data_IF_785779429917
#
_entry.id   IF_785779429917
#
_cell.length_a   1.000
_cell.length_b   1.000
_cell.length_c   1.000
_cell.angle_alpha   90.00
_cell.angle_beta   90.00
_cell.angle_gamma   90.00
#
_symmetry.space_group_name_H-M   'P 1'
#
loop_
_entity.id
_entity.type
_entity.pdbx_description
1 polymer ?
#
# COMPACT_ATOMS: atom_id res chain seq x y z
N UNK A 1 -16.11 -13.36 -24.70
CA UNK A 1 -15.90 -12.47 -23.14
C UNK A 1 -15.18 -11.89 -24.16
N UNK A 2 -14.76 -10.40 -23.80
CA UNK A 2 -13.92 -9.68 -24.48
C UNK A 2 -12.64 -9.19 -23.47
N UNK A 3 -11.73 -8.81 -23.45
CA UNK A 3 -10.18 -8.43 -23.19
C UNK A 3 -10.56 -7.57 -21.47
N UNK A 4 -11.41 -6.31 -21.66
CA UNK A 4 -11.83 -5.57 -20.72
C UNK A 4 -12.70 -6.88 -19.56
N UNK A 5 -13.31 -7.77 -19.78
CA UNK A 5 -14.50 -9.06 -18.67
C UNK A 5 -12.86 -9.55 -18.03
N UNK A 6 -11.48 -10.26 -18.54
CA UNK A 6 -10.79 -10.33 -18.22
C UNK A 6 -9.86 -9.84 -17.80
N UNK A 7 -9.80 -8.46 -17.92
CA UNK A 7 -8.72 -7.55 -17.03
C UNK A 7 -9.87 -6.72 -15.77
N UNK A 8 -10.90 -6.85 -15.83
CA UNK A 8 -11.96 -6.57 -14.48
C UNK A 8 -11.46 -7.39 -13.66
N UNK A 9 -11.54 -6.28 -12.32
CA UNK A 9 -10.88 -6.74 -11.00
C UNK A 9 -9.78 -5.98 -10.74
N UNK A 10 -9.00 -6.48 -9.67
CA UNK A 10 -8.13 -6.27 -8.96
C UNK A 10 -6.73 -6.90 -8.91
N UNK A 11 -5.56 -6.06 -8.99
CA UNK A 11 -4.49 -6.34 -9.60
C UNK A 11 -3.25 -5.82 -8.28
N UNK A 12 -2.32 -6.67 -7.92
CA UNK A 12 -1.48 -6.26 -6.61
C UNK A 12 -0.30 -7.19 -6.64
N UNK A 13 0.81 -6.43 -5.98
CA UNK A 13 2.11 -7.36 -6.22
C UNK A 13 1.72 -8.19 -4.56
N UNK A 14 2.26 -9.47 -4.61
CA UNK A 14 1.84 -10.90 -3.67
C UNK A 14 2.92 -10.29 -3.01
N UNK A 15 2.18 -10.44 -1.39
CA UNK A 15 2.72 -10.41 -0.16
C UNK A 15 3.48 -8.87 0.36
N UNK A 16 3.15 -7.72 -0.57
CA UNK A 16 3.58 -6.74 -0.45
C UNK A 16 2.46 -5.69 0.07
N UNK A 17 2.56 -4.74 0.80
CA UNK A 17 1.95 -3.52 0.44
C UNK A 17 2.48 -2.40 0.08
N UNK A 18 1.76 -2.48 -1.54
CA UNK A 18 2.57 -1.80 -2.45
C UNK A 18 1.23 -1.05 -3.37
N UNK A 19 1.58 -1.23 -4.49
CA UNK A 19 1.03 -0.64 -5.56
C UNK A 19 -0.39 -1.80 -5.81
N UNK A 20 -1.92 -1.29 -5.48
CA UNK A 20 -2.96 -1.45 -6.40
C UNK A 20 -3.40 -1.21 -7.78
N UNK A 21 -4.22 -2.15 -8.54
CA UNK A 21 -4.18 -1.22 -9.68
C UNK A 21 -5.70 -2.19 -9.82
N UNK A 22 -7.15 -1.19 -9.86
CA UNK A 22 -8.23 -1.70 -9.79
C UNK A 22 -8.94 -0.97 -11.27
N UNK A 23 -9.44 -2.18 -12.36
CA UNK A 23 -9.64 -2.44 -13.69
C UNK A 23 -11.07 -2.41 -13.66
N UNK A 24 -11.95 -1.48 -13.81
CA UNK A 24 -13.55 -1.71 -13.81
C UNK A 24 -14.00 -0.89 -15.55
N UNK A 25 -14.25 -2.24 -15.78
CA UNK A 25 -13.99 -1.99 -18.29
C UNK A 25 -12.93 -1.25 -18.38
N UNK A 26 -13.46 0.19 -18.89
CA UNK A 26 -12.37 0.89 -19.15
C UNK A 26 -12.01 2.18 -18.72
N UNK A 27 -12.03 1.79 -17.19
CA UNK A 27 -11.39 2.80 -15.99
C UNK A 27 -10.37 2.04 -15.39
N UNK A 28 -9.40 2.84 -14.69
CA UNK A 28 -8.61 2.36 -14.31
C UNK A 28 -8.63 3.54 -13.25
N UNK A 29 -8.05 2.77 -11.99
CA UNK A 29 -7.73 3.46 -10.47
C UNK A 29 -6.24 2.67 -10.07
N UNK A 30 -5.33 3.40 -10.08
CA UNK A 30 -3.86 3.21 -9.29
C UNK A 30 -4.21 4.28 -7.47
N UNK A 31 -3.78 3.03 -6.91
CA UNK A 31 -3.89 3.21 -5.74
C UNK A 31 -2.18 2.64 -5.25
N UNK A 32 -1.97 3.65 -4.14
CA UNK A 32 -1.03 3.76 -3.35
C UNK A 32 -1.30 3.85 -1.80
N UNK A 33 -1.10 2.49 -1.41
CA UNK A 33 -1.49 2.46 -0.17
C UNK A 33 -2.97 2.64 0.08
N UNK A 34 -3.55 2.09 -0.85
CA UNK A 34 -5.06 2.81 -1.16
C UNK A 34 -5.20 4.17 -1.62
N UNK A 35 -4.72 4.83 -1.41
CA UNK A 35 -4.52 6.43 -1.25
C UNK A 35 -4.67 6.56 -3.27
N UNK A 36 -5.73 6.68 -3.74
CA UNK A 36 -5.92 6.95 -5.28
C UNK A 36 -5.22 7.76 -5.85
N UNK A 37 -4.22 7.70 -6.30
CA UNK A 37 -2.91 8.51 -7.23
C UNK A 37 -2.98 8.64 -8.36
N UNK A 38 -3.63 7.69 -9.11
CA UNK A 38 -4.68 8.15 -10.28
C UNK A 38 -5.91 7.61 -10.84
N UNK A 39 -6.29 8.23 -11.51
CA UNK A 39 -7.84 7.69 -11.64
C UNK A 39 -7.95 8.12 -13.21
N UNK A 40 -8.12 6.92 -14.26
CA UNK A 40 -8.05 7.30 -15.97
C UNK A 40 -8.60 6.58 -16.16
N UNK A 41 -8.87 6.89 -17.85
CA UNK A 41 -9.59 5.69 -18.52
C UNK A 41 -8.14 4.87 -19.53
N UNK A 42 -8.60 3.82 -19.92
CA UNK A 42 -7.71 3.29 -20.66
C UNK A 42 -8.18 2.64 -21.80
N UNK A 43 -6.98 2.38 -23.01
CA UNK A 43 -7.70 1.87 -24.21
C UNK A 43 -6.98 -0.35 -24.23
N UNK A 44 -7.37 -0.93 -24.34
CA UNK A 44 -6.53 -2.34 -24.64
C UNK A 44 -6.12 -2.56 -26.47
N UNK A 45 -5.16 -2.41 -26.03
CA UNK A 45 -4.07 -2.86 -27.89
C UNK A 45 -3.29 -4.00 -27.30
N UNK A 46 -3.89 -4.68 -28.92
CA UNK A 46 -3.22 -6.22 -29.04
C UNK A 46 -2.31 -6.13 -29.73
N UNK A 47 -0.98 -6.77 -28.29
CA UNK A 47 0.71 -6.85 -28.84
C UNK A 47 0.93 -8.49 -29.01
N UNK A 48 2.16 -8.44 -29.52
CA UNK A 48 2.87 -10.08 -29.92
C UNK A 48 2.04 -10.97 -28.57
N UNK A 49 2.11 -10.35 -27.30
CA UNK A 49 2.41 -11.80 -26.36
C UNK A 49 1.22 -11.07 -25.34
N UNK A 50 0.40 -10.25 -25.81
CA UNK A 50 -0.96 -9.79 -24.38
C UNK A 50 -1.36 -8.61 -25.32
N UNK A 51 -1.25 -7.49 -24.01
CA UNK A 51 -2.23 -6.40 -24.76
C UNK A 51 -1.71 -5.47 -23.62
N UNK A 52 -1.20 -3.84 -24.51
CA UNK A 52 -0.90 -2.93 -24.17
C UNK A 52 -2.13 -1.88 -23.47
N UNK A 53 -1.96 -1.42 -22.64
CA UNK A 53 -3.06 -0.82 -21.74
C UNK A 53 -2.52 0.69 -21.66
N UNK A 54 -3.30 1.20 -23.04
CA UNK A 54 -2.92 2.94 -22.85
C UNK A 54 -3.78 3.48 -22.59
N UNK A 55 -3.14 4.27 -21.06
CA UNK A 55 -3.88 5.62 -20.53
C UNK A 55 -4.02 6.59 -20.77
N UNK A 56 -5.17 7.65 -20.22
CA UNK A 56 -5.74 8.80 -21.39
C UNK A 56 -4.79 10.06 -20.24
N UNK A 57 -4.47 9.20 -19.06
CA UNK A 57 -3.42 9.98 -17.82
C UNK A 57 -2.46 9.14 -17.78
N UNK A 58 -1.27 9.22 -17.30
CA UNK A 58 -0.06 8.64 -16.46
C UNK A 58 0.87 9.16 -15.16
N UNK A 59 0.14 10.28 -15.05
CA UNK A 59 0.84 11.44 -14.02
C UNK A 59 0.49 10.36 -12.35
N UNK A 60 1.13 9.48 -11.61
CA UNK A 60 0.67 9.44 -10.41
C UNK A 60 0.85 10.87 -9.35
N UNK A 61 -0.01 11.00 -8.56
CA UNK A 61 -0.37 12.06 -8.12
C UNK A 61 -0.93 11.94 -6.98
N UNK A 62 -0.37 12.07 -5.52
CA UNK A 62 -0.59 11.92 -4.28
C UNK A 62 -2.32 13.57 -4.19
N UNK A 63 -3.46 12.73 -3.37
CA UNK A 63 -4.31 14.27 -3.15
C UNK A 63 -3.87 14.91 -2.73
N UNK A 64 -4.04 16.63 -3.13
CA UNK A 64 -3.52 17.76 -2.63
C UNK A 64 -2.29 18.13 -3.18
N UNK A 65 -1.31 17.12 -3.61
CA UNK A 65 -0.65 17.61 -4.72
C UNK A 65 -0.80 18.52 -6.29
N UNK A 66 0.02 19.44 -6.11
CA UNK A 66 0.49 20.02 -7.63
C UNK A 66 0.99 19.32 -8.77
N UNK A 67 1.77 18.40 -7.85
CA UNK A 67 3.00 17.73 -9.04
C UNK A 67 2.67 16.09 -8.88
N UNK A 68 2.88 16.11 -9.96
CA UNK A 68 3.17 14.23 -9.95
C UNK A 68 4.72 13.74 -9.79
N UNK A 69 4.38 12.50 -8.29
CA UNK A 69 5.49 12.19 -7.93
C UNK A 69 6.33 11.21 -8.71
N UNK A 70 5.73 10.14 -9.60
CA UNK A 70 6.21 9.39 -10.43
C UNK A 70 5.35 9.04 -12.29
N UNK A 71 5.49 8.75 -13.56
CA UNK A 71 4.66 8.60 -14.17
C UNK A 71 4.88 7.08 -14.91
N UNK A 72 3.32 6.78 -15.09
CA UNK A 72 3.57 5.09 -15.84
C UNK A 72 4.04 5.61 -17.29
N UNK A 73 4.97 4.76 -17.38
CA UNK A 73 5.96 5.06 -18.50
C UNK A 73 4.94 3.58 -19.59
N UNK A 74 4.62 2.10 -19.01
CA UNK A 74 4.01 1.06 -19.72
C UNK A 74 2.77 0.32 -18.42
N UNK A 75 1.45 0.02 -18.85
CA UNK A 75 0.52 -1.10 -18.02
C UNK A 75 0.15 -2.44 -19.34
N UNK A 76 1.18 -3.60 -18.99
CA UNK A 76 0.75 -4.62 -20.09
C UNK A 76 0.21 -5.93 -19.18
N UNK A 77 -0.46 -6.25 -20.23
CA UNK A 77 -1.52 -7.45 -19.90
C UNK A 77 -1.22 -9.15 -20.74
N UNK A 78 -0.77 -9.69 -19.91
CA UNK A 78 -0.08 -11.09 -20.42
C UNK A 78 0.18 -12.50 -19.65
N UNK A 79 -0.52 -13.34 -19.92
CA UNK A 79 0.18 -14.69 -18.71
C UNK A 79 -1.24 -14.70 -17.54
N UNK A 80 -2.27 -13.84 -17.88
CA UNK A 80 -3.05 -13.28 -15.82
C UNK A 80 -2.14 -12.60 -14.99
N UNK A 81 -1.30 -11.37 -15.62
CA UNK A 81 -0.50 -11.06 -14.87
C UNK A 81 -0.67 -9.20 -15.33
N UNK A 82 -0.42 -8.41 -14.63
CA UNK A 82 -0.07 -7.14 -15.29
C UNK A 82 1.10 -6.53 -15.11
N UNK A 83 2.17 -6.20 -15.81
CA UNK A 83 3.59 -5.33 -15.80
C UNK A 83 2.96 -4.32 -15.54
N UNK A 84 3.46 -3.52 -14.74
CA UNK A 84 3.54 -1.88 -14.18
C UNK A 84 4.81 -1.20 -14.27
N UNK A 85 5.32 -0.39 -15.14
CA UNK A 85 6.55 0.45 -15.09
C UNK A 85 6.16 2.08 -14.64
N UNK A 86 6.82 2.46 -13.96
CA UNK A 86 6.95 3.59 -13.37
C UNK A 86 8.33 4.45 -13.45
N UNK A 87 7.96 5.16 -14.07
CA UNK A 87 9.29 6.48 -13.78
C UNK A 87 8.85 7.36 -12.67
N UNK A 88 9.81 7.53 -12.00
CA UNK A 88 10.31 7.96 -10.86
C UNK A 88 11.39 9.21 -11.05
N UNK A 89 11.12 10.28 -10.72
CA UNK A 89 12.06 11.67 -10.92
C UNK A 89 13.60 11.63 -10.72
N UNK A 90 13.42 10.77 -9.38
CA UNK A 90 14.75 10.64 -8.60
C UNK A 90 15.55 9.45 -8.90
N UNK A 91 14.75 8.09 -8.71
CA UNK A 91 14.94 6.70 -8.51
C UNK A 91 15.39 6.06 -10.19
N UNK A 92 14.72 6.80 -10.66
CA UNK A 92 14.14 6.55 -11.99
C UNK A 92 13.25 5.18 -12.67
N UNK A 93 13.29 4.37 -13.43
CA UNK A 93 12.53 3.38 -13.28
C UNK A 93 12.43 2.30 -12.68
N UNK A 94 11.54 1.89 -12.57
CA UNK A 94 10.61 0.79 -11.28
C UNK A 94 9.79 -0.18 -12.02
N UNK A 95 9.68 -1.38 -12.06
CA UNK A 95 8.67 -2.37 -12.64
C UNK A 95 8.46 -3.30 -11.39
N UNK A 96 6.93 -3.39 -11.42
CA UNK A 96 6.07 -4.02 -10.71
C UNK A 96 5.45 -4.63 -11.40
N UNK A 97 5.16 -6.19 -11.10
CA UNK A 97 4.36 -7.35 -11.50
C UNK A 97 3.47 -7.45 -10.85
N UNK A 98 2.00 -7.26 -10.81
CA UNK A 98 0.71 -7.81 -10.20
C UNK A 98 0.15 -8.48 -10.88
N UNK A 99 -0.44 -9.33 -9.90
CA UNK A 99 -1.15 -10.55 -10.00
C UNK A 99 -2.51 -10.55 -9.81
N UNK A 100 -3.66 -10.94 -10.44
CA UNK A 100 -5.12 -10.82 -10.02
C UNK A 100 -5.17 -10.96 -8.53
N UNK A 101 -6.13 -10.36 -7.95
CA UNK A 101 -6.51 -10.60 -6.59
C UNK A 101 -8.31 -10.51 -6.13
N UNK A 102 -8.98 -11.61 -5.63
CA UNK A 102 -10.15 -10.90 -5.27
C UNK A 102 -10.67 -10.71 -4.20
N UNK A 103 -9.62 -10.66 -2.97
CA UNK A 103 -9.46 -9.77 -2.50
C UNK A 103 -9.59 -8.58 -2.59
N UNK A 104 -10.35 -7.60 -1.73
CA UNK A 104 -10.18 -6.13 -1.15
C UNK A 104 -8.80 -6.43 -0.72
N UNK A 105 -7.54 -5.61 -1.03
CA UNK A 105 -6.68 -5.56 -0.04
C UNK A 105 -7.27 -5.62 1.71
N UNK A 106 -8.47 -5.03 1.50
CA UNK A 106 -9.18 -5.05 2.55
C UNK A 106 -10.30 -6.50 2.65
N UNK A 107 -9.55 -7.63 2.29
CA UNK A 107 -10.90 -8.62 2.67
C UNK A 107 -10.90 -8.87 4.43
N UNK A 108 -12.41 -9.24 4.78
CA UNK A 108 -13.14 -9.00 5.70
C UNK A 108 -11.89 -8.61 6.85
N UNK A 109 -11.89 -7.17 7.37
CA UNK A 109 -11.32 -6.23 8.59
C UNK A 109 -11.97 -7.26 9.40
N UNK A 110 -11.35 -7.84 10.22
CA UNK A 110 -11.57 -7.67 11.68
C UNK A 110 -10.41 -6.83 12.83
N UNK A 111 -10.74 -5.59 13.30
CA UNK A 111 -9.58 -5.54 13.67
C UNK A 111 -9.83 -6.31 14.81
N UNK A 112 -8.52 -6.73 15.23
CA UNK A 112 -8.36 -7.62 16.52
C UNK A 112 -7.97 -7.09 17.97
N UNK A 113 -9.11 -6.76 18.53
CA UNK A 113 -8.94 -6.08 19.46
C UNK A 113 -8.20 -6.29 20.91
N UNK A 114 -7.82 -8.01 20.68
CA UNK A 114 -6.45 -8.60 21.68
C UNK A 114 -5.15 -8.13 21.48
N UNK A 115 -4.54 -7.47 19.80
CA UNK A 115 -3.43 -7.37 19.48
C UNK A 115 -3.69 -6.05 19.54
N UNK A 116 -4.36 -5.41 19.18
CA UNK A 116 -5.04 -3.72 19.93
C UNK A 116 -4.62 -3.21 21.87
N UNK A 117 -4.87 -4.25 22.44
CA UNK A 117 -4.58 -3.97 23.68
C UNK A 117 -3.11 -4.68 24.08
N UNK A 118 -2.46 -5.05 23.91
CA UNK A 118 -1.18 -5.78 23.29
C UNK A 118 -0.18 -4.93 22.59
N UNK A 119 -0.67 -3.47 21.93
CA UNK A 119 -0.14 -2.50 21.68
C UNK A 119 -0.03 -1.10 22.48
N UNK A 120 -1.35 -1.31 22.71
CA UNK A 120 -1.28 -0.19 23.65
C UNK A 120 -0.34 -0.03 25.28
N UNK A 121 -0.14 1.56 24.64
CA UNK A 121 0.76 2.11 25.94
C UNK A 121 2.31 2.31 24.93
N UNK A 122 3.42 2.89 25.63
CA UNK A 122 4.40 3.37 25.83
C UNK A 122 5.53 2.32 24.58
N UNK A 123 6.44 2.62 23.59
CA UNK A 123 7.64 2.43 22.88
C UNK A 123 8.18 2.98 22.98
N UNK A 124 9.51 2.51 23.17
CA UNK A 124 11.09 2.91 22.84
C UNK A 124 11.70 2.73 21.70
N UNK A 125 13.30 3.25 21.49
CA UNK A 125 13.78 2.72 20.33
C UNK A 125 15.22 4.00 20.94
N UNK A 126 16.72 3.69 20.22
CA UNK A 126 17.37 4.20 20.94
C UNK A 126 17.42 6.14 20.95
N UNK A 127 16.63 6.86 19.62
CA UNK A 127 16.38 8.19 19.34
C UNK A 127 15.25 8.76 20.49
N UNK A 128 14.07 7.95 21.16
CA UNK A 128 12.96 8.39 21.24
C UNK A 128 12.13 7.38 21.83
N UNK A 129 10.90 8.03 22.13
CA UNK A 129 9.49 7.15 22.45
C UNK A 129 8.24 7.61 22.46
N UNK A 130 7.04 6.94 21.82
CA UNK A 130 5.68 7.48 21.76
C UNK A 130 5.28 6.53 22.38
N UNK A 131 3.58 6.59 22.41
CA UNK A 131 2.61 5.99 22.95
C UNK A 131 1.72 5.81 22.40
N UNK A 132 0.94 4.71 21.69
CA UNK A 132 0.21 4.18 21.09
C UNK A 132 -1.36 4.44 21.95
N UNK A 133 -1.89 4.83 21.11
CA UNK A 133 -3.12 4.90 22.09
C UNK A 133 -4.58 5.03 21.11
N UNK A 134 -5.21 3.51 21.58
CA UNK A 134 -6.38 3.07 20.77
C UNK A 134 -7.98 3.19 20.67
N UNK A 135 -8.61 4.09 20.40
CA UNK A 135 -10.11 4.59 20.27
C UNK A 135 -10.08 3.63 18.97
N UNK A 136 -11.28 2.92 19.66
CA UNK A 136 -12.06 2.24 18.35
C UNK A 136 -11.38 1.70 17.22
N UNK A 137 -11.75 2.14 15.73
CA UNK A 137 -10.98 2.15 14.57
C UNK A 137 -9.70 3.08 14.57
N UNK A 138 -9.45 4.27 15.83
CA UNK A 138 -8.47 5.18 15.55
C UNK A 138 -7.21 4.72 16.39
N UNK A 139 -5.78 5.40 15.94
CA UNK A 139 -4.49 5.80 16.91
C UNK A 139 -4.66 7.44 17.03
N UNK A 140 -4.32 7.37 17.80
CA UNK A 140 -3.96 8.81 18.37
C UNK A 140 -2.18 8.25 18.70
N UNK A 141 -1.70 9.51 17.57
CA UNK A 141 0.17 9.16 17.75
C UNK A 141 0.51 10.56 17.61
N UNK A 142 1.01 11.04 18.46
CA UNK A 142 1.70 12.58 18.36
C UNK A 142 0.54 13.78 18.12
N UNK A 143 -0.29 13.30 19.22
CA UNK A 143 -1.31 14.75 18.99
C UNK A 143 -2.46 14.98 17.75
N UNK A 144 -2.06 13.72 17.02
CA UNK A 144 -2.64 13.39 15.77
C UNK A 144 -3.77 11.82 15.56
N UNK A 145 -4.68 11.96 14.83
CA UNK A 145 -5.84 10.58 15.14
C UNK A 145 -6.10 10.25 13.54
N UNK A 146 -5.60 9.02 13.58
CA UNK A 146 -5.86 8.25 12.67
C UNK A 146 -6.31 7.00 12.67
N UNK A 147 -7.44 6.85 11.45
CA UNK A 147 -7.70 5.75 11.06
C UNK A 147 -6.86 4.46 10.55
N UNK A 148 -6.94 3.66 11.86
CA UNK A 148 -6.70 1.92 11.96
C UNK A 148 -6.91 1.20 10.47
N UNK A 149 -6.58 0.95 9.48
CA UNK A 149 -6.45 0.25 8.80
C UNK A 149 -5.83 -1.36 9.28
N UNK A 150 -6.27 -2.08 10.59
CA UNK A 150 -5.60 -2.92 10.64
C UNK A 150 -5.69 -3.86 10.24
N UNK A 151 -4.53 -4.52 9.72
CA UNK A 151 -4.70 -6.32 9.07
C UNK A 151 -4.04 -7.14 9.98
N UNK A 152 -5.36 -7.90 10.08
CA UNK A 152 -4.30 -9.72 10.63
C UNK A 152 -4.09 -10.23 9.25
N UNK A 153 -3.11 -10.51 9.04
CA UNK A 153 -2.52 -10.88 7.08
C UNK A 153 -2.52 -12.42 8.07
N UNK A 154 -3.54 -12.99 7.52
CA UNK A 154 -3.40 -14.62 7.57
C UNK A 154 -2.86 -15.22 6.15
N UNK A 155 -1.82 -14.31 5.67
CA UNK A 155 -1.30 -14.95 4.85
C UNK A 155 -0.85 -16.47 4.48
N UNK A 156 -0.72 -17.37 4.38
CA UNK A 156 -0.69 -18.90 4.67
C UNK A 156 1.31 -18.90 4.42
N UNK A 157 2.04 -18.19 4.24
CA UNK A 157 3.42 -18.23 3.46
C UNK A 157 4.12 -16.92 4.77
N UNK A 158 3.88 -16.50 5.45
CA UNK A 158 3.83 -15.45 6.68
C UNK A 158 4.49 -16.06 7.90
N UNK A 159 5.40 -16.72 8.25
CA UNK A 159 5.43 -17.35 9.46
C UNK A 159 5.55 -16.42 10.84
N UNK A 160 5.35 -15.40 10.56
CA UNK A 160 5.38 -14.17 11.76
C UNK A 160 3.93 -13.51 11.99
N UNK A 161 2.77 -13.65 13.51
CA UNK A 161 2.17 -12.72 13.12
C UNK A 161 2.00 -11.43 13.02
N UNK A 162 2.09 -10.95 11.19
CA UNK A 162 2.15 -9.32 11.00
C UNK A 162 0.80 -9.08 11.66
N UNK A 163 0.77 -8.23 12.63
CA UNK A 163 -0.05 -6.90 12.50
C UNK A 163 0.58 -5.54 11.81
N UNK A 164 -0.39 -5.29 10.80
CA UNK A 164 -0.10 -4.21 10.19
C UNK A 164 -1.15 -2.64 10.47
N UNK A 165 -0.62 -1.73 10.69
CA UNK A 165 -1.20 -0.40 10.99
C UNK A 165 -0.91 0.42 9.24
N UNK A 166 -1.98 0.40 8.58
CA UNK A 166 -1.98 1.31 7.32
C UNK A 166 -2.53 2.28 7.27
N UNK A 167 -1.60 3.58 7.02
CA UNK A 167 -2.54 5.31 7.27
C UNK A 167 -3.32 4.66 5.72
N UNK A 168 -4.58 5.04 5.51
CA UNK A 168 -5.33 5.14 4.14
C UNK A 168 -5.26 6.27 3.32
N UNK A 169 -3.94 7.30 3.69
CA UNK A 169 -4.23 8.67 3.43
C UNK A 169 -2.38 9.00 3.38
N UNK A 170 -1.08 8.62 2.75
CA UNK A 170 -0.17 8.57 2.90
C UNK A 170 0.45 10.54 2.55
N UNK A 171 -1.04 11.01 1.42
CA UNK A 171 -0.64 12.44 1.28
C UNK A 171 -0.85 13.34 2.63
N UNK A 172 -2.06 13.00 3.24
CA UNK A 172 -2.49 13.73 4.50
C UNK A 172 -1.21 13.21 5.65
N UNK A 173 -0.87 11.64 6.16
CA UNK A 173 -0.42 11.65 7.21
C UNK A 173 0.70 10.44 6.74
N UNK A 174 2.01 10.83 6.55
CA UNK A 174 3.10 10.23 7.04
C UNK A 174 2.33 10.01 8.48
N UNK A 175 2.72 8.95 8.93
CA UNK A 175 3.26 8.52 10.37
C UNK A 175 4.19 9.11 10.81
N UNK A 176 4.66 10.64 11.14
CA UNK A 176 6.04 11.47 10.96
C UNK A 176 7.21 10.12 10.47
N UNK A 177 6.66 10.02 9.06
CA UNK A 177 7.88 9.18 8.11
C UNK A 177 6.73 7.83 8.28
N UNK A 178 6.95 7.71 9.76
CA UNK A 178 6.66 6.01 9.77
C UNK A 178 5.46 5.57 8.70
N UNK A 179 5.47 4.02 8.03
CA UNK A 179 4.71 4.03 6.48
C UNK A 179 4.01 2.65 6.97
N UNK A 180 4.79 1.83 7.88
CA UNK A 180 4.09 0.39 8.08
C UNK A 180 4.63 0.16 9.42
N UNK A 181 3.68 0.06 10.14
CA UNK A 181 4.47 -0.67 11.63
C UNK A 181 3.76 -2.11 11.49
N UNK A 182 4.99 -2.99 11.75
CA UNK A 182 4.97 -4.72 12.19
C UNK A 182 5.27 -4.95 13.70
N UNK A 183 4.28 -5.97 14.25
CA UNK A 183 4.55 -6.36 15.47
C UNK A 183 4.43 -7.85 15.77
N UNK A 184 5.59 -8.52 16.09
CA UNK A 184 5.83 -10.14 16.35
C UNK A 184 5.31 -10.64 17.56
N UNK A 185 4.90 -9.84 18.77
CA UNK A 185 5.21 -9.81 19.90
C UNK A 185 5.53 -9.63 21.20
N UNK A 186 7.09 -9.14 20.92
CA UNK A 186 7.99 -8.42 21.60
C UNK A 186 8.38 -7.36 21.17
N UNK A 187 8.49 -7.09 19.63
CA UNK A 187 9.03 -6.17 19.01
C UNK A 187 8.17 -5.45 18.27
N UNK A 188 8.10 -3.98 18.06
CA UNK A 188 7.31 -3.31 17.32
C UNK A 188 8.12 -2.70 15.93
N UNK A 189 8.21 -3.30 14.91
CA UNK A 189 8.79 -3.07 13.68
C UNK A 189 8.42 -1.77 12.94
N UNK A 190 9.00 -0.59 12.48
CA UNK A 190 8.30 0.55 11.68
C UNK A 190 9.30 0.16 10.33
N UNK A 191 8.81 0.78 9.41
CA UNK A 191 9.27 1.23 8.46
C UNK A 191 8.90 2.57 8.04
N UNK A 192 10.34 3.23 7.40
CA UNK A 192 10.04 4.79 7.42
C UNK A 192 10.44 4.59 5.48
N UNK A 193 9.12 4.71 4.89
CA UNK A 193 9.54 5.18 3.73
C UNK A 193 9.76 6.83 3.39
N UNK A 194 10.50 7.36 3.05
CA UNK A 194 11.00 8.65 2.70
C UNK A 194 11.22 8.41 0.98
N UNK A 195 10.25 8.90 0.49
CA UNK A 195 10.22 8.85 -1.23
C UNK A 195 10.55 7.67 -2.00
N UNK A 196 11.69 7.53 -2.58
CA UNK A 196 12.39 6.28 -3.36
C UNK A 196 13.92 6.16 -2.48
N UNK A 197 14.11 6.55 -1.48
CA UNK A 197 14.99 6.01 -0.32
C UNK A 197 14.76 4.19 0.20
N UNK A 198 16.08 3.51 0.13
CA UNK A 198 15.70 1.94 1.17
C UNK A 198 14.77 2.21 2.48
N UNK A 199 13.69 1.57 2.76
CA UNK A 199 13.60 1.32 4.04
C UNK A 199 14.43 1.67 5.21
N UNK A 200 14.48 2.84 5.85
CA UNK A 200 14.61 3.03 7.16
C UNK A 200 13.85 1.98 8.11
N UNK A 201 14.21 0.79 8.73
CA UNK A 201 13.68 0.22 9.96
C UNK A 201 14.41 0.49 11.33
N UNK A 202 12.92 1.13 11.83
CA UNK A 202 13.20 1.33 13.19
C UNK A 202 12.58 -0.20 14.05
N UNK A 203 13.26 -0.33 15.35
CA UNK A 203 12.97 -1.79 16.03
C UNK A 203 12.39 -0.80 17.32
N UNK A 204 11.05 -0.67 18.01
CA UNK A 204 10.94 -0.45 18.67
C UNK A 204 10.62 -1.94 20.13
N UNK A 205 11.05 -1.24 21.64
CA UNK A 205 10.78 -2.12 22.54
C UNK A 205 9.69 -1.30 23.33
N UNK A 206 8.88 -1.90 23.92
CA UNK A 206 7.63 -1.86 24.81
C UNK A 206 8.43 -1.37 25.81
N UNK A 207 7.66 -0.12 26.23
CA UNK A 207 7.97 -0.27 28.06
C UNK A 207 7.60 -0.80 28.93
N UNK A 208 8.34 -1.07 30.35
CA UNK A 208 7.18 -2.04 31.11
C UNK A 208 6.60 -1.25 31.79
#
# INVERSE_FOLDING_TARGET
>A
MGIYSELTGAWEERGVIGTRIEINRIKLTVLWRNSPVLRTGFKAKKAENGYELELAERGLRYKGSNSDYASVTRLFYAEGRLTFEELFPITGPSTTVLTATKFSRYGDYTVCDKVLKELQGRWKEEYGSFELVFRKDTLELFGKTIKIHALHSNYEHTPEREFLIVDADPSKYELYGMTRLTYDGDTLRSSMIICDAPPHNMVFTKER
#
